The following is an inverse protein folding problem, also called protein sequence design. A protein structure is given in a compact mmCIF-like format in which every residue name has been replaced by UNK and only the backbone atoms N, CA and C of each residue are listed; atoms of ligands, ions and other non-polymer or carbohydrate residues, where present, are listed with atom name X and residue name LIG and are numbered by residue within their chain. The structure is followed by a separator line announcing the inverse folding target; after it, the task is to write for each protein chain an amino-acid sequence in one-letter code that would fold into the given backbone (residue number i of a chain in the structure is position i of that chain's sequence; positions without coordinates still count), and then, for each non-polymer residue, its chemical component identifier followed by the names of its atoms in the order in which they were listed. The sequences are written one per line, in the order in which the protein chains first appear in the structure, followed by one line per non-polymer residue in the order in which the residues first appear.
data_IF_618158676990
#
_entry.id   IF_618158676990
#
_cell.length_a   1.000
_cell.length_b   1.000
_cell.length_c   1.000
_cell.angle_alpha   90.00
_cell.angle_beta   90.00
_cell.angle_gamma   90.00
#
_symmetry.space_group_name_H-M   'P 1'
#
loop_
_entity.id
_entity.type
_entity.pdbx_description
1 polymer ?
#
# COMPACT_ATOMS: atom_id res chain seq x y z
N UNK A 1 -18.92 -6.97 10.61
CA UNK A 1 -17.80 -7.06 9.54
C UNK A 1 -16.33 -8.13 9.75
N UNK A 2 -15.82 -7.86 10.94
CA UNK A 2 -14.98 -8.64 10.72
C UNK A 2 -15.05 -10.32 11.52
N UNK A 3 -15.91 -10.17 12.92
CA UNK A 3 -16.80 -11.51 12.88
C UNK A 3 -17.86 -11.93 12.61
N UNK A 4 -18.00 -11.58 10.73
CA UNK A 4 -19.46 -12.06 9.95
C UNK A 4 -18.58 -12.82 9.17
N UNK A 5 -17.15 -12.57 8.65
CA UNK A 5 -15.68 -13.09 7.80
C UNK A 5 -15.15 -14.16 8.86
N UNK A 6 -15.72 -14.41 10.22
CA UNK A 6 -15.18 -15.60 10.90
C UNK A 6 -13.40 -15.22 11.14
N UNK A 7 -12.85 -13.77 10.65
CA UNK A 7 -11.69 -13.53 11.31
C UNK A 7 -11.35 -13.93 12.65
N UNK A 8 -9.99 -14.12 13.05
CA UNK A 8 -9.76 -13.81 14.16
C UNK A 8 -7.88 -13.20 14.16
N UNK A 9 -7.59 -12.41 15.13
CA UNK A 9 -6.84 -11.74 15.51
C UNK A 9 -5.93 -12.19 15.62
N UNK A 10 -4.28 -12.27 14.77
CA UNK A 10 -3.73 -12.80 14.94
C UNK A 10 -2.26 -12.17 15.52
N UNK A 11 -2.38 -11.03 15.01
CA UNK A 11 -1.67 -9.99 15.70
C UNK A 11 -2.09 -8.56 15.70
N UNK A 12 -1.20 -7.67 15.92
CA UNK A 12 -1.50 -5.97 16.74
C UNK A 12 -0.40 -5.57 16.28
N UNK A 13 0.20 -4.53 15.48
CA UNK A 13 1.14 -3.80 16.17
C UNK A 13 2.71 -4.18 15.75
N UNK A 14 2.14 -5.26 14.53
CA UNK A 14 3.51 -6.60 14.36
C UNK A 14 4.66 -5.85 13.77
N UNK A 15 5.59 -6.14 13.79
CA UNK A 15 6.59 -5.35 13.18
C UNK A 15 7.41 -6.23 12.15
N UNK A 16 7.27 -6.30 11.12
CA UNK A 16 7.81 -6.49 9.56
C UNK A 16 8.66 -6.53 8.81
N UNK A 17 9.38 -7.55 8.77
CA UNK A 17 10.58 -7.64 7.93
C UNK A 17 10.88 -8.17 6.59
N UNK A 18 11.67 -8.11 5.71
CA UNK A 18 11.79 -8.74 4.56
C UNK A 18 12.21 -8.46 3.51
N UNK A 19 12.60 -8.61 2.26
CA UNK A 19 13.34 -7.92 1.13
C UNK A 19 12.52 -8.09 0.22
N UNK A 20 12.62 -6.57 -0.65
CA UNK A 20 12.38 -6.11 -1.53
C UNK A 20 13.00 -5.71 -2.99
N UNK A 21 12.71 -5.38 -4.51
CA UNK A 21 13.33 -5.07 -4.80
C UNK A 21 15.16 -4.23 -4.97
N UNK A 22 15.42 -5.63 -4.02
CA UNK A 22 16.68 -6.18 -3.79
C UNK A 22 17.52 -5.03 -2.20
N UNK A 23 16.56 -4.99 -1.45
CA UNK A 23 16.50 -3.82 -0.02
C UNK A 23 15.69 -5.02 0.77
N UNK A 24 16.54 -4.40 2.03
CA UNK A 24 15.87 -4.84 3.62
C UNK A 24 14.71 -3.87 3.73
N UNK A 25 13.87 -4.52 3.66
CA UNK A 25 12.23 -4.26 4.02
C UNK A 25 12.25 -4.22 5.66
N UNK A 26 11.66 -2.91 5.96
CA UNK A 26 10.80 -2.92 7.21
C UNK A 26 10.11 -1.91 7.69
N UNK A 27 8.62 -2.45 7.99
CA UNK A 27 7.67 -2.04 8.55
C UNK A 27 6.63 -2.59 9.98
N UNK A 28 5.50 -2.01 9.71
CA UNK A 28 4.35 -1.99 11.15
C UNK A 28 3.44 -2.25 10.47
N UNK A 29 2.77 -3.29 10.91
CA UNK A 29 1.11 -3.60 10.30
C UNK A 29 0.21 -3.08 11.55
N UNK A 30 -0.96 -2.50 11.79
CA UNK A 30 -1.44 -2.47 12.41
C UNK A 30 -2.30 -2.98 13.02
N UNK A 31 -3.06 -4.23 12.09
CA UNK A 31 -3.23 -5.34 12.52
C UNK A 31 -3.30 -6.63 11.56
N UNK A 32 -3.08 -7.67 12.21
CA UNK A 32 -2.87 -8.65 11.11
C UNK A 32 -4.11 -9.78 11.48
N UNK A 33 -4.69 -10.41 10.97
CA UNK A 33 -5.79 -11.29 10.73
C UNK A 33 -5.96 -12.44 10.08
N UNK A 34 -6.10 -13.88 10.61
CA UNK A 34 -6.45 -15.12 10.43
C UNK A 34 -7.91 -15.54 9.55
N UNK A 35 -7.92 -14.99 8.53
CA UNK A 35 -9.65 -15.78 7.80
C UNK A 35 -9.49 -17.46 8.00
N UNK A 36 -10.70 -17.75 7.79
CA UNK A 36 -10.65 -19.20 8.25
C UNK A 36 -10.38 -19.86 7.63
N UNK A 37 -10.23 -19.81 6.45
CA UNK A 37 -9.49 -20.64 5.33
C UNK A 37 -7.72 -20.43 5.33
N UNK A 38 -7.41 -19.97 5.98
CA UNK A 38 -5.82 -19.80 6.32
C UNK A 38 -5.07 -18.68 5.88
N UNK A 39 -5.65 -17.53 5.16
CA UNK A 39 -5.10 -16.52 4.64
C UNK A 39 -4.84 -15.67 5.77
N UNK A 40 -3.82 -14.63 5.85
CA UNK A 40 -3.35 -13.82 6.80
C UNK A 40 -4.10 -12.48 5.65
N UNK A 41 -4.81 -11.86 6.55
CA UNK A 41 -5.09 -10.20 5.92
C UNK A 41 -4.65 -9.33 6.89
N UNK A 42 -3.83 -8.31 6.21
CA UNK A 42 -2.95 -7.31 6.74
C UNK A 42 -4.44 -6.22 6.71
N UNK A 43 -4.41 -5.45 7.79
CA UNK A 43 -5.71 -4.24 8.05
C UNK A 43 -4.67 -3.02 8.06
N UNK A 44 -4.49 -2.30 7.73
CA UNK A 44 -4.44 -0.84 7.65
C UNK A 44 -5.47 -0.15 7.90
N UNK A 45 -5.38 0.58 8.90
CA UNK A 45 -6.74 1.74 9.76
C UNK A 45 -6.07 3.09 9.41
N UNK A 46 -6.83 3.66 8.27
CA UNK A 46 -6.86 4.99 7.88
C UNK A 46 -7.90 5.96 8.69
N UNK A 47 -7.44 7.38 9.11
CA UNK A 47 -8.37 8.10 9.50
C UNK A 47 -9.37 8.96 8.35
N UNK A 48 -8.97 8.74 7.13
CA UNK A 48 -9.04 9.38 6.28
C UNK A 48 -10.41 8.72 5.02
N UNK A 49 -11.29 9.08 4.78
CA UNK A 49 -12.52 8.65 3.89
C UNK A 49 -11.67 7.20 2.78
N UNK A 50 -12.18 6.47 2.31
CA UNK A 50 -11.81 5.29 1.10
C UNK A 50 -11.63 5.80 -0.37
N UNK A 51 -12.87 6.81 -0.81
CA UNK A 51 -12.33 7.52 -1.59
C UNK A 51 -10.93 7.43 -2.25
N UNK A 52 -10.21 8.30 -2.39
CA UNK A 52 -9.01 8.18 -2.54
C UNK A 52 -8.44 7.34 -2.75
N UNK A 53 -8.58 6.16 -1.48
CA UNK A 53 -7.75 4.98 -1.53
C UNK A 53 -8.43 3.88 -3.03
N UNK A 54 -9.84 4.02 -3.10
CA UNK A 54 -10.20 2.81 -3.69
C UNK A 54 -9.72 3.43 -5.61
N UNK A 55 -9.70 4.87 -5.81
CA UNK A 55 -9.28 5.61 -6.68
C UNK A 55 -7.57 4.64 -6.52
N UNK A 56 -7.04 4.98 -6.48
CA UNK A 56 -5.21 4.81 -5.95
C UNK A 56 -5.53 3.21 -6.37
N UNK A 57 -6.13 2.29 -6.23
CA UNK A 57 -6.32 0.49 -6.48
C UNK A 57 -6.37 0.64 -7.43
N UNK A 58 -7.64 1.08 -7.78
CA UNK A 58 -8.11 0.54 -9.16
C UNK A 58 -6.84 1.69 -10.35
N UNK A 59 -6.27 2.34 -9.94
CA UNK A 59 -5.19 2.44 -11.01
C UNK A 59 -4.10 2.16 -11.24
N UNK A 60 -3.92 0.90 -10.23
CA UNK A 60 -2.64 0.28 -10.16
C UNK A 60 -1.87 1.16 -9.18
N UNK A 61 -1.64 1.90 -8.37
CA UNK A 61 -1.03 2.90 -7.46
C UNK A 61 -0.79 2.53 -6.15
N UNK A 62 -1.09 1.58 -5.70
CA UNK A 62 -0.55 0.83 -4.17
C UNK A 62 0.02 -0.02 -3.68
N UNK A 63 0.91 0.51 -3.83
CA UNK A 63 2.61 0.39 -3.42
C UNK A 63 2.57 -0.54 -1.78
N UNK A 64 1.78 0.24 -1.16
CA UNK A 64 2.26 -0.22 0.60
C UNK A 64 1.38 -1.65 0.45
N UNK A 65 0.13 -1.78 -0.04
CA UNK A 65 -0.11 -3.42 0.16
C UNK A 65 0.19 -4.53 -0.15
N UNK A 66 1.35 -4.09 -1.60
CA UNK A 66 2.50 -4.77 -2.34
C UNK A 66 3.40 -5.40 -1.10
N UNK A 67 4.00 -4.59 -0.73
CA UNK A 67 5.24 -4.60 0.42
C UNK A 67 4.66 -5.25 1.50
N UNK A 68 4.01 -5.09 2.39
CA UNK A 68 3.51 -5.99 3.08
C UNK A 68 2.97 -7.18 3.00
N UNK A 69 2.97 -7.70 1.87
CA UNK A 69 2.75 -8.97 1.12
C UNK A 69 4.23 -9.73 1.18
N UNK A 70 4.79 -8.76 0.34
CA UNK A 70 5.98 -8.66 0.22
C UNK A 70 7.21 -9.24 1.69
N UNK A 71 6.56 -8.13 2.56
CA UNK A 71 7.61 -8.70 3.43
C UNK A 71 7.18 -9.86 4.28
N UNK A 72 5.38 -10.21 4.34
CA UNK A 72 5.27 -11.56 5.49
C UNK A 72 5.26 -12.51 4.53
N UNK A 73 5.37 -12.74 2.89
CA UNK A 73 5.67 -14.16 2.23
C UNK A 73 7.27 -14.12 2.66
N UNK A 74 8.28 -13.21 3.17
CA UNK A 74 9.33 -13.73 3.60
C UNK A 74 9.91 -14.13 5.07
N UNK A 75 8.62 -14.16 5.61
CA UNK A 75 8.09 -14.01 7.60
C UNK A 75 8.08 -15.60 7.74
N UNK A 76 8.15 -16.07 9.07
CA UNK A 76 7.18 -17.22 9.36
C UNK A 76 6.00 -16.68 9.40
N UNK A 77 5.23 -16.01 9.15
CA UNK A 77 3.87 -15.84 9.29
C UNK A 77 3.87 -16.53 8.18
N UNK A 78 4.10 -16.91 7.11
CA UNK A 78 3.91 -17.08 5.86
C UNK A 78 3.78 -19.09 5.81
N UNK A 79 4.33 -19.39 7.03
CA UNK A 79 3.88 -21.43 7.32
C UNK A 79 2.39 -21.52 6.48
N UNK A 80 2.82 -22.57 5.67
CA UNK A 80 1.85 -23.39 5.29
C UNK A 80 1.39 -22.63 3.45
N UNK A 81 1.74 -21.70 2.99
CA UNK A 81 1.72 -21.13 1.81
C UNK A 81 -0.02 -20.39 1.99
N UNK A 82 0.00 -19.98 3.54
CA UNK A 82 -1.24 -19.24 3.49
C UNK A 82 -1.18 -17.70 2.55
N UNK A 83 -2.65 -17.43 1.77
CA UNK A 83 -2.03 -16.27 0.72
C UNK A 83 -2.21 -15.25 2.13
N UNK A 84 -1.50 -13.92 1.62
CA UNK A 84 -1.51 -12.61 2.16
C UNK A 84 -2.45 -11.77 0.99
N UNK A 85 -3.46 -11.15 1.87
CA UNK A 85 -4.26 -10.21 1.22
C UNK A 85 -4.12 -9.22 2.13
N UNK A 86 -4.17 -7.84 1.57
CA UNK A 86 -3.66 -6.56 2.09
C UNK A 86 -5.21 -5.68 1.89
N UNK A 87 -5.47 -4.98 2.94
CA UNK A 87 -6.73 -4.28 2.76
C UNK A 87 -6.67 -2.89 3.82
N UNK A 88 -7.63 -1.83 3.91
CA UNK A 88 -7.63 -0.81 4.68
C UNK A 88 -8.80 -0.84 5.22
N UNK A 89 -9.06 -0.46 6.31
CA UNK A 89 -10.07 0.07 7.08
C UNK A 89 -10.25 2.18 6.96
N UNK A 90 -10.90 2.22 6.94
CA UNK A 90 -11.27 3.70 6.73
C UNK A 90 -12.11 4.39 7.81
N UNK A 91 -11.51 4.83 8.52
CA UNK A 91 -12.34 5.20 10.03
C UNK A 91 -13.34 6.29 9.76
N UNK A 92 -13.05 6.79 8.54
CA UNK A 92 -13.92 8.48 8.44
C UNK A 92 -15.69 7.52 8.13
N UNK A 93 -15.79 6.94 6.98
CA UNK A 93 -16.69 6.47 6.74
C UNK A 93 -16.93 5.07 7.01
N UNK A 94 -16.15 4.23 7.49
CA UNK A 94 -16.03 2.52 7.87
C UNK A 94 -16.02 1.72 6.81
N UNK A 95 -15.27 1.90 5.89
CA UNK A 95 -15.46 0.99 4.41
C UNK A 95 -13.64 0.73 4.36
N UNK A 96 -14.48 -0.60 4.44
CA UNK A 96 -13.46 -1.80 4.02
C UNK A 96 -12.89 -2.01 2.62
N UNK A 97 -11.60 -2.03 2.39
CA UNK A 97 -11.26 -2.19 0.50
C UNK A 97 -10.32 -3.00 0.86
N UNK A 98 -10.26 -4.20 0.01
CA UNK A 98 -9.03 -5.07 0.02
C UNK A 98 -8.41 -5.77 -1.56
N UNK A 99 -7.07 -5.79 -1.44
CA UNK A 99 -6.53 -6.35 -2.50
C UNK A 99 -6.74 -7.75 -2.73
N UNK A 100 -6.82 -7.95 -3.83
CA UNK A 100 -7.12 -9.56 -4.38
C UNK A 100 -8.64 -10.58 -3.89
N UNK A 101 -8.45 -11.33 -3.89
CA UNK A 101 -9.87 -12.26 -4.08
C UNK A 101 -10.35 -12.43 -2.63
N UNK A 102 -10.41 -11.62 -1.73
CA UNK A 102 -11.09 -11.27 -0.61
C UNK A 102 -12.29 -10.82 -1.02
N UNK A 103 -13.22 -11.34 -1.75
CA UNK A 103 -14.58 -11.58 -2.56
C UNK A 103 -15.61 -11.45 -1.04
N UNK A 104 -16.40 -10.38 -1.15
CA UNK A 104 -17.74 -10.61 0.10
C UNK A 104 -18.08 -9.24 0.96
N UNK A 105 -18.64 -9.05 0.84
CA UNK A 105 -19.15 -7.74 1.91
C UNK A 105 -18.40 -8.23 3.79
N UNK A 106 -17.95 -7.04 4.48
CA UNK A 106 -17.97 -5.60 3.54
C UNK A 106 -16.71 -5.50 3.09
N UNK A 107 -16.08 -6.31 2.35
CA UNK A 107 -14.62 -6.27 1.69
C UNK A 107 -15.11 -5.65 0.15
N UNK A 108 -15.07 -4.64 -0.26
CA UNK A 108 -15.30 -3.97 -1.82
C UNK A 108 -14.04 -5.13 -2.23
N UNK A 109 -14.31 -5.69 -3.70
CA UNK A 109 -13.28 -6.46 -4.86
C UNK A 109 -12.80 -5.35 -5.33
N UNK A 110 -11.81 -5.03 -5.16
CA UNK A 110 -10.65 -4.58 -6.43
C UNK A 110 -10.29 -5.76 -7.26
N UNK A 111 -10.81 -6.02 -8.57
CA UNK A 111 -10.70 -7.11 -9.58
C UNK A 111 -9.54 -6.45 -10.76
N UNK A 112 -8.44 -5.70 -9.98
CA UNK A 112 -7.54 -5.37 -10.63
C UNK A 112 -6.38 -5.29 -10.13
N UNK A 113 -4.93 -5.18 -10.79
CA UNK A 113 -3.73 -5.22 -10.58
C UNK A 113 -3.74 -3.84 -9.66
N UNK A 114 -3.60 -4.00 -8.21
CA UNK A 114 -3.78 -3.00 -7.24
C UNK A 114 -2.26 -2.10 -7.00
N UNK A 115 -1.32 -2.21 -7.67
CA UNK A 115 -0.23 -2.16 -7.46
C UNK A 115 0.86 -2.28 -8.51
N UNK A 116 0.62 -2.24 -9.85
CA UNK A 116 1.72 -3.02 -10.78
C UNK A 116 2.31 -1.65 -11.21
N UNK A 117 1.80 -0.44 -11.27
CA UNK A 117 2.34 0.63 -12.36
C UNK A 117 2.94 0.95 -10.95
N UNK A 118 2.57 1.34 -9.50
CA UNK A 118 3.84 1.63 -8.54
C UNK A 118 5.42 1.11 -8.75
N UNK A 119 4.61 -0.33 -7.95
CA UNK A 119 6.01 -1.10 -8.41
C UNK A 119 7.16 -0.92 -9.70
N UNK A 120 6.58 -0.56 -10.44
CA UNK A 120 7.29 -0.14 -12.04
C UNK A 120 7.67 1.03 -11.50
N UNK A 121 7.18 2.00 -11.01
CA UNK A 121 7.78 3.40 -11.00
C UNK A 121 9.08 2.91 -9.61
N UNK A 122 8.28 2.78 -8.81
CA UNK A 122 9.68 2.55 -7.18
C UNK A 122 10.75 1.50 -8.03
N UNK A 123 10.63 0.69 -8.74
CA UNK A 123 11.58 -0.09 -9.38
C UNK A 123 12.41 0.93 -9.92
N UNK A 124 12.29 1.66 -11.10
CA UNK A 124 12.75 2.59 -11.74
C UNK A 124 13.87 3.58 -10.68
N UNK A 125 12.42 4.44 -9.23
CA UNK A 125 13.59 5.33 -8.32
C UNK A 125 14.48 4.68 -8.20
N UNK A 126 14.23 3.38 -7.40
CA UNK A 126 15.29 2.35 -6.63
C UNK A 126 16.53 1.95 -7.78
N UNK A 127 16.57 1.89 -8.63
CA UNK A 127 17.60 1.94 -9.90
C UNK A 127 18.25 3.36 -9.98
N UNK A 128 17.22 4.14 -10.25
CA UNK A 128 18.49 5.57 -10.13
C UNK A 128 19.22 6.04 -9.43
N UNK A 129 18.45 5.64 -7.98
CA UNK A 129 19.25 6.03 -6.91
C UNK A 129 20.71 5.43 -6.75
N UNK A 130 20.42 3.86 -7.01
CA UNK A 130 21.44 2.87 -7.54
C UNK A 130 22.84 3.64 -8.18
N UNK A 131 22.32 4.20 -8.55
CA UNK A 131 23.23 5.02 -10.07
C UNK A 131 24.14 6.55 -9.86
N UNK A 132 23.13 6.88 -8.26
CA UNK A 132 23.56 8.10 -7.42
C UNK A 132 23.10 9.28 -8.21
N UNK A 133 22.12 8.35 -8.75
CA UNK A 133 20.56 10.13 -9.47
C UNK A 133 19.41 9.94 -8.79
N UNK A 134 19.46 11.25 -8.37
CA UNK A 134 18.21 11.53 -7.45
C UNK A 134 17.39 12.54 -8.48
N UNK A 135 16.03 12.11 -8.85
CA UNK A 135 14.96 13.22 -10.05
C UNK A 135 14.28 13.96 -8.84
N UNK A 136 14.28 15.16 -8.97
CA UNK A 136 13.15 15.81 -7.92
C UNK A 136 11.93 16.15 -8.87
N UNK A 137 11.04 16.11 -8.13
CA UNK A 137 9.34 16.16 -8.79
C UNK A 137 9.51 17.67 -9.49
N UNK A 138 8.37 17.73 -10.48
CA UNK A 138 8.00 19.17 -10.71
C UNK A 138 6.61 19.40 -9.94
N UNK A 139 5.74 20.89 -10.75
CA UNK A 139 4.70 21.02 -10.40
C UNK A 139 3.90 20.00 -11.38
N UNK A 140 4.24 19.23 -12.57
CA UNK A 140 2.99 18.68 -12.87
C UNK A 140 3.04 17.25 -12.40
N UNK A 141 3.84 16.82 -11.07
CA UNK A 141 3.79 15.29 -10.80
C UNK A 141 2.79 15.24 -9.56
N UNK A 142 2.65 16.47 -8.65
CA UNK A 142 2.01 16.93 -7.48
C UNK A 142 0.19 16.74 -8.45
N UNK A 143 0.13 17.29 -9.71
CA UNK A 143 -1.33 16.69 -10.44
C UNK A 143 -1.88 15.24 -10.80
N UNK A 144 -0.54 14.74 -11.58
CA UNK A 144 -0.40 13.47 -11.25
C UNK A 144 -0.91 12.90 -10.57
N UNK A 145 0.07 12.95 -9.36
CA UNK A 145 -0.33 11.89 -8.13
C UNK A 145 -1.69 12.39 -7.67
N UNK A 146 -2.15 13.43 -7.24
CA UNK A 146 -3.54 13.37 -7.07
C UNK A 146 -4.99 12.74 -7.87
N UNK A 147 -4.33 12.83 -9.59
CA UNK A 147 -5.22 12.34 -10.17
C UNK A 147 -5.39 11.13 -10.36
N UNK A 148 -3.97 10.00 -9.34
CA UNK A 148 -4.42 9.20 -9.04
C UNK A 148 -4.89 8.79 -7.67
N UNK A 149 -4.87 9.43 -6.91
CA UNK A 149 -5.76 9.31 -5.59
C UNK A 149 -4.14 9.18 -4.45
N UNK A 150 -3.43 9.41 -4.86
CA UNK A 150 -1.85 9.85 -4.00
C UNK A 150 -1.67 11.60 -3.48
N UNK A 151 -2.09 11.43 -2.21
CA UNK A 151 -1.89 12.60 -1.65
C UNK A 151 0.03 13.14 -2.03
N UNK A 152 0.01 14.04 -2.66
CA UNK A 152 1.19 14.65 -2.54
C UNK A 152 1.86 15.50 -1.75
N UNK A 153 1.45 15.33 -1.04
CA UNK A 153 1.20 16.24 0.59
C UNK A 153 2.98 16.16 1.21
N UNK A 154 3.77 15.59 0.00
CA UNK A 154 5.16 15.79 0.50
C UNK A 154 5.79 17.12 -0.15
N UNK A 155 4.82 17.47 -0.90
CA UNK A 155 5.37 18.36 -2.33
C UNK A 155 5.18 19.96 -1.62
N UNK A 156 4.04 19.92 -0.82
CA UNK A 156 3.54 20.88 0.22
C UNK A 156 4.38 21.59 1.23
N UNK A 157 5.38 20.81 1.45
CA UNK A 157 6.84 20.44 2.52
C UNK A 157 7.73 22.36 2.03
N UNK A 158 7.38 23.12 3.48
CA UNK A 158 8.09 23.95 2.79
C UNK A 158 9.63 23.95 2.49
N UNK A 159 10.40 23.13 2.84
CA UNK A 159 11.49 22.99 2.55
C UNK A 159 11.89 21.67 1.15
N UNK A 160 11.06 20.67 0.89
CA UNK A 160 11.18 20.17 -0.45
C UNK A 160 10.13 20.77 -1.42
N UNK A 161 9.29 22.20 -1.35
CA UNK A 161 9.16 22.77 -2.69
C UNK A 161 10.27 23.47 -2.99
N UNK A 162 11.02 24.07 -2.32
CA UNK A 162 12.24 24.80 -2.76
C UNK A 162 13.17 23.97 -3.64
N UNK A 163 12.86 22.68 -3.45
CA UNK A 163 13.67 21.44 -4.38
C UNK A 163 13.28 21.16 -5.78
N UNK A 164 11.52 21.87 -5.65
CA UNK A 164 10.90 21.31 -7.13
C UNK A 164 11.38 22.00 -8.35
N UNK A 165 11.59 21.34 -8.94
CA UNK A 165 12.55 21.93 -10.91
C UNK A 165 10.99 22.39 -11.25
N UNK A 166 11.52 24.00 -11.87
CA UNK A 166 10.55 24.76 -12.13
C UNK A 166 10.13 24.19 -13.97
N UNK A 167 9.32 23.48 -13.79
CA UNK A 167 9.44 23.13 -15.83
C UNK A 167 10.04 24.22 -16.42
N UNK A 168 10.86 23.17 -17.07
CA UNK A 168 11.45 23.87 -18.54
C UNK A 168 10.12 24.75 -19.59
N UNK A 169 10.30 26.04 -19.59
CA UNK A 169 9.39 26.13 -20.80
C UNK A 169 10.00 25.66 -22.19
#
# INVERSE_FOLDING_TARGET
MLQEAGATIHATEEYLSGEAFGMGLHGKADTLLKLPNGTILVIDYKSGKSTKRVKRMENGWDVQAALYGDMIRGSALAEGKNAVAVGYLSLADMVAVTSGTLAGDPFGPLDADTHGAAKEKLSETVAALRQGRVTLNGAVDAKFFDDLGVGAYALDNTIVSEFLWEDDQ
#
